data_IF_274298235770
#
_entry.id   IF_274298235770
#
_cell.length_a   1.000
_cell.length_b   1.000
_cell.length_c   1.000
_cell.angle_alpha   90.00
_cell.angle_beta   90.00
_cell.angle_gamma   90.00
#
_symmetry.space_group_name_H-M   'P 1'
#
loop_
_entity.id
_entity.type
_entity.pdbx_description
1 polymer ?
#
# COMPACT_ATOMS: atom_id res chain seq x y z
N UNK A 1 62.92 -28.71 46.74
CA UNK A 1 62.31 -27.69 48.50
C UNK A 1 61.33 -28.44 48.42
N UNK A 2 61.19 -28.54 50.10
CA UNK A 2 60.43 -29.79 50.23
C UNK A 2 58.98 -29.04 51.17
N UNK A 3 57.50 -29.93 50.70
CA UNK A 3 56.79 -30.39 52.03
C UNK A 3 55.96 -30.99 50.94
N UNK A 4 55.68 -31.94 51.74
CA UNK A 4 54.48 -32.99 52.54
C UNK A 4 53.10 -31.95 52.62
N UNK A 5 52.28 -33.04 52.20
CA UNK A 5 51.53 -33.69 53.41
C UNK A 5 50.57 -35.12 52.72
N UNK A 6 50.37 -35.86 52.97
CA UNK A 6 49.70 -37.16 52.94
C UNK A 6 48.63 -37.18 53.81
N UNK A 7 46.89 -37.35 54.16
CA UNK A 7 46.57 -37.95 54.63
C UNK A 7 45.34 -38.29 54.14
N UNK A 8 44.98 -39.96 54.08
CA UNK A 8 44.04 -40.91 54.35
C UNK A 8 42.38 -40.25 54.76
N UNK A 9 41.56 -41.12 54.19
CA UNK A 9 40.31 -41.37 54.75
C UNK A 9 38.96 -40.98 54.94
N UNK A 10 38.65 -41.36 53.81
CA UNK A 10 36.81 -42.22 53.83
C UNK A 10 35.98 -42.14 54.98
N UNK A 11 34.90 -41.25 54.72
CA UNK A 11 33.70 -42.10 54.86
C UNK A 11 32.56 -40.53 54.73
N UNK A 12 31.49 -40.78 54.37
CA UNK A 12 30.07 -39.60 54.62
C UNK A 12 29.54 -39.78 53.41
N UNK A 13 28.99 -40.82 52.85
CA UNK A 13 28.26 -40.14 52.11
C UNK A 13 26.93 -40.10 52.83
N UNK A 14 26.13 -38.72 52.19
CA UNK A 14 24.36 -38.29 53.14
C UNK A 14 24.45 -36.86 51.56
N UNK A 15 24.06 -36.69 50.60
CA UNK A 15 22.56 -37.00 50.51
C UNK A 15 22.07 -36.16 49.62
N UNK A 16 21.58 -35.91 48.56
CA UNK A 16 20.92 -35.44 48.00
C UNK A 16 20.36 -34.03 47.03
N UNK A 17 20.14 -34.14 45.97
CA UNK A 17 19.61 -33.58 44.66
C UNK A 17 19.64 -31.76 44.94
N UNK A 18 20.12 -31.24 44.19
CA UNK A 18 19.31 -30.34 43.19
C UNK A 18 20.05 -30.02 42.12
N UNK A 19 19.53 -29.89 40.86
CA UNK A 19 19.38 -29.69 39.36
C UNK A 19 19.21 -28.31 39.21
N UNK A 20 19.53 -27.48 38.91
CA UNK A 20 19.67 -26.22 38.52
C UNK A 20 18.94 -25.80 36.81
N UNK A 21 17.76 -26.29 36.80
CA UNK A 21 16.75 -25.80 35.81
C UNK A 21 16.68 -24.61 36.20
N UNK A 22 18.12 -23.59 34.99
CA UNK A 22 17.62 -22.16 34.39
C UNK A 22 16.61 -22.16 34.15
N UNK A 23 15.50 -21.28 34.65
CA UNK A 23 14.21 -20.57 34.11
C UNK A 23 14.55 -19.60 33.26
N UNK A 24 14.59 -19.90 31.69
CA UNK A 24 15.02 -18.45 30.85
C UNK A 24 13.46 -17.69 30.74
N UNK A 25 13.08 -16.56 31.69
CA UNK A 25 12.04 -15.83 31.34
C UNK A 25 11.85 -14.95 30.40
N UNK A 26 11.30 -15.77 29.34
CA UNK A 26 10.85 -14.90 27.84
C UNK A 26 9.61 -13.83 28.68
N UNK A 27 10.12 -12.76 28.55
CA UNK A 27 9.40 -11.63 28.89
C UNK A 27 8.67 -11.20 27.51
N UNK A 28 7.70 -11.45 27.02
CA UNK A 28 7.04 -11.16 26.20
C UNK A 28 6.63 -10.06 26.11
N UNK A 29 6.66 -8.92 25.48
CA UNK A 29 5.86 -7.60 25.50
C UNK A 29 5.03 -8.41 24.60
N UNK A 30 4.06 -8.74 25.11
CA UNK A 30 2.45 -9.15 24.17
C UNK A 30 1.32 -8.45 24.95
N UNK A 31 1.24 -7.41 25.44
CA UNK A 31 -0.32 -7.12 26.27
C UNK A 31 -0.67 -5.49 25.38
N UNK A 32 -1.08 -5.90 23.97
CA UNK A 32 -1.59 -5.14 23.10
C UNK A 32 -3.17 -5.84 23.04
N UNK A 33 -3.65 -4.75 23.57
CA UNK A 33 -5.08 -5.04 23.28
C UNK A 33 -6.03 -6.02 22.14
N UNK A 34 -6.46 -6.96 21.80
CA UNK A 34 -7.12 -6.84 20.14
C UNK A 34 -7.71 -5.87 19.77
N UNK A 35 -7.79 -5.40 18.38
CA UNK A 35 -7.91 -3.83 17.55
C UNK A 35 -9.59 -4.58 17.90
N UNK A 36 -10.03 -2.79 18.20
CA UNK A 36 -11.35 -2.37 18.37
C UNK A 36 -12.83 -3.01 17.01
N UNK A 37 -13.97 -4.05 17.62
CA UNK A 37 -14.80 -4.25 16.39
C UNK A 37 -14.88 -3.28 15.47
N UNK A 38 -14.96 -2.07 15.47
CA UNK A 38 -15.21 -0.81 14.51
C UNK A 38 -13.89 -1.05 13.57
N UNK A 39 -12.65 -1.33 14.30
CA UNK A 39 -11.51 -1.14 13.37
C UNK A 39 -11.57 -2.25 12.42
N UNK A 40 -11.70 -2.97 12.63
CA UNK A 40 -11.42 -4.33 11.57
C UNK A 40 -12.30 -4.51 11.01
N UNK A 41 -13.94 -3.74 11.08
CA UNK A 41 -15.25 -3.54 10.22
C UNK A 41 -15.30 -2.59 9.51
N UNK A 42 -14.15 -1.79 9.66
CA UNK A 42 -13.70 -0.41 8.58
C UNK A 42 -12.79 -1.29 7.48
N UNK A 43 -11.91 -1.44 8.24
CA UNK A 43 -10.79 -1.75 7.16
C UNK A 43 -11.31 -3.09 6.04
N UNK A 44 -12.27 -4.20 6.64
CA UNK A 44 -12.86 -5.43 5.58
C UNK A 44 -13.68 -4.29 4.64
N UNK A 45 -14.61 -3.19 4.70
CA UNK A 45 -15.76 -2.50 4.05
C UNK A 45 -14.58 -1.59 3.37
N UNK A 46 -13.23 -1.16 4.09
CA UNK A 46 -12.61 -0.25 2.70
C UNK A 46 -12.01 -0.98 1.98
N UNK A 47 -11.18 -2.31 2.05
CA UNK A 47 -10.74 -3.64 1.19
C UNK A 47 -11.49 -3.77 0.27
N UNK A 48 -12.85 -4.10 0.44
CA UNK A 48 -13.89 -4.47 -0.80
C UNK A 48 -14.61 -3.37 -1.32
N UNK A 49 -14.59 -1.73 -0.99
CA UNK A 49 -14.77 -0.72 -1.55
C UNK A 49 -13.89 -0.36 -2.38
N UNK A 50 -12.57 -0.67 -1.57
CA UNK A 50 -11.56 -0.60 -3.16
C UNK A 50 -11.38 -1.51 -4.26
N UNK A 51 -11.89 -2.27 -3.88
CA UNK A 51 -11.98 -3.89 -4.82
C UNK A 51 -12.99 -3.39 -5.70
N UNK A 52 -14.11 -3.29 -5.29
CA UNK A 52 -14.83 -3.12 -5.91
C UNK A 52 -15.08 -1.70 -6.85
N UNK A 53 -14.26 -0.64 -6.36
CA UNK A 53 -13.63 0.38 -7.59
C UNK A 53 -13.06 0.05 -8.67
N UNK A 54 -11.84 -0.90 -8.27
CA UNK A 54 -10.96 -1.45 -9.32
C UNK A 54 -11.65 -2.22 -10.60
N UNK A 55 -12.70 -2.80 -9.82
CA UNK A 55 -13.36 -3.58 -10.93
C UNK A 55 -14.70 -2.74 -11.82
N UNK A 56 -15.21 -1.46 -10.57
CA UNK A 56 -16.02 -0.80 -11.24
C UNK A 56 -17.19 -1.27 -11.29
N UNK A 57 -17.65 -2.07 -10.08
CA UNK A 57 -18.93 -2.08 -9.42
C UNK A 57 -19.29 -1.01 -8.54
N UNK A 58 -19.93 0.29 -9.09
CA UNK A 58 -20.10 1.06 -8.59
C UNK A 58 -21.35 0.98 -7.57
N UNK A 59 -22.13 0.73 -7.24
CA UNK A 59 -23.09 0.33 -6.18
C UNK A 59 -22.59 -0.24 -5.19
N UNK A 60 -21.51 -1.56 -5.25
CA UNK A 60 -21.19 -1.96 -4.13
C UNK A 60 -20.09 -0.88 -3.50
N UNK A 61 -19.05 -0.46 -4.37
CA UNK A 61 -18.03 0.56 -3.79
C UNK A 61 -18.68 1.72 -3.24
N UNK A 62 -20.11 2.11 -2.93
CA UNK A 62 -20.39 3.32 -2.45
C UNK A 62 -21.30 2.74 -1.35
N UNK A 63 -22.01 1.40 -1.68
CA UNK A 63 -22.38 0.90 -0.21
C UNK A 63 -20.65 0.87 0.78
N UNK A 64 -19.84 0.17 0.64
CA UNK A 64 -18.74 -0.15 1.07
C UNK A 64 -17.84 0.53 1.67
N UNK A 65 -18.12 2.20 1.21
CA UNK A 65 -17.36 3.09 1.25
C UNK A 65 -18.06 3.97 2.62
N UNK A 66 -19.60 3.85 2.36
CA UNK A 66 -20.42 4.20 3.42
C UNK A 66 -20.63 3.63 4.90
N UNK A 67 -20.29 2.37 4.76
CA UNK A 67 -20.18 1.35 5.76
C UNK A 67 -18.68 1.26 6.42
N UNK A 68 -17.67 2.02 5.76
CA UNK A 68 -16.13 2.14 6.45
C UNK A 68 -16.91 3.44 7.42
N UNK A 69 -17.27 4.19 6.14
CA UNK A 69 -17.28 5.87 7.07
C UNK A 69 -18.01 5.65 8.20
N UNK A 70 -18.89 4.82 8.17
CA UNK A 70 -19.85 5.40 9.08
C UNK A 70 -19.25 4.43 10.84
N UNK A 71 -18.62 3.77 10.15
CA UNK A 71 -17.81 3.02 11.38
C UNK A 71 -16.58 3.35 11.91
N UNK A 72 -16.14 4.20 10.93
CA UNK A 72 -14.77 5.00 11.65
C UNK A 72 -15.54 6.43 12.25
N UNK A 73 -16.76 7.34 11.47
CA UNK A 73 -17.36 8.38 12.13
C UNK A 73 -17.99 8.17 13.24
N UNK A 74 -18.24 6.59 13.81
CA UNK A 74 -18.87 6.02 15.53
C UNK A 74 -17.58 6.58 16.20
N UNK A 75 -16.58 6.74 15.75
CA UNK A 75 -15.44 6.77 16.66
C UNK A 75 -14.98 8.38 17.24
N UNK A 76 -15.51 9.43 16.34
CA UNK A 76 -15.39 10.75 16.45
C UNK A 76 -13.80 10.90 16.24
N UNK A 77 -12.83 10.29 15.68
CA UNK A 77 -11.87 10.81 15.54
C UNK A 77 -11.33 10.90 13.89
N UNK A 78 -11.22 12.19 13.92
CA UNK A 78 -11.16 12.90 12.30
C UNK A 78 -9.76 12.52 11.92
N UNK A 79 -8.85 11.89 12.36
CA UNK A 79 -7.53 11.19 12.51
C UNK A 79 -7.67 10.12 11.57
N UNK A 80 -8.56 9.34 11.63
CA UNK A 80 -8.77 7.73 11.12
C UNK A 80 -9.78 8.02 10.11
N UNK A 81 -10.77 8.59 9.96
CA UNK A 81 -11.35 9.64 8.98
C UNK A 81 -10.23 9.92 7.72
N UNK A 82 -9.21 10.52 7.85
CA UNK A 82 -8.23 10.96 7.27
C UNK A 82 -7.43 10.00 6.34
N UNK A 83 -6.98 8.94 7.00
CA UNK A 83 -6.29 7.31 6.68
C UNK A 83 -7.54 7.08 5.88
N UNK A 84 -8.94 6.78 6.46
CA UNK A 84 -9.73 6.28 5.07
C UNK A 84 -9.67 6.87 3.98
N UNK A 85 -10.23 8.46 3.86
CA UNK A 85 -9.70 8.55 2.87
C UNK A 85 -9.07 8.84 2.03
N UNK A 86 -7.59 8.21 2.36
CA UNK A 86 -6.47 8.45 1.30
C UNK A 86 -6.26 7.31 0.94
N UNK A 87 -6.96 5.91 1.38
CA UNK A 87 -7.02 4.46 1.04
C UNK A 87 -8.14 5.19 -0.33
N UNK A 88 -9.08 5.85 -0.27
CA UNK A 88 -9.70 5.73 -1.40
C UNK A 88 -8.92 6.51 -2.30
N UNK A 89 -8.22 7.65 -1.78
CA UNK A 89 -7.50 8.90 -2.80
C UNK A 89 -6.72 7.64 -3.67
N UNK A 90 -5.53 6.83 -2.92
CA UNK A 90 -4.83 6.07 -3.51
C UNK A 90 -5.48 5.08 -4.42
N UNK A 91 -6.56 4.98 -4.45
CA UNK A 91 -7.48 3.63 -5.02
C UNK A 91 -7.63 4.45 -7.05
N UNK A 92 -8.08 5.55 -6.52
CA UNK A 92 -7.96 6.82 -7.65
C UNK A 92 -6.82 6.84 -8.47
N UNK A 93 -5.65 7.59 -7.65
CA UNK A 93 -4.40 7.48 -7.85
C UNK A 93 -3.92 6.11 -8.90
N UNK A 94 -4.46 5.10 -8.32
CA UNK A 94 -4.14 4.09 -9.21
C UNK A 94 -4.74 3.88 -10.56
N UNK A 95 -6.18 4.15 -10.47
CA UNK A 95 -6.80 4.42 -11.67
C UNK A 95 -6.57 5.53 -12.83
N UNK A 96 -5.62 6.65 -12.59
CA UNK A 96 -5.59 7.79 -13.07
C UNK A 96 -6.79 8.76 -13.39
N UNK A 97 -7.70 8.82 -12.07
CA UNK A 97 -8.64 9.60 -11.78
C UNK A 97 -7.68 10.93 -10.99
N UNK A 98 -7.56 11.59 -11.37
CA UNK A 98 -6.87 13.17 -10.93
C UNK A 98 -7.85 14.19 -10.65
N UNK A 99 -8.27 13.71 -8.88
CA UNK A 99 -8.60 14.58 -8.28
C UNK A 99 -7.69 14.87 -6.95
N UNK A 100 -7.99 16.10 -6.49
CA UNK A 100 -6.98 16.63 -5.41
C UNK A 100 -7.84 15.42 -3.89
N UNK A 101 -8.12 14.70 -3.72
CA UNK A 101 -8.62 13.88 -2.70
C UNK A 101 -9.53 14.80 -2.00
N UNK A 102 -10.69 15.20 -2.71
CA UNK A 102 -11.16 16.51 -1.50
C UNK A 102 -11.68 16.23 -0.28
N UNK A 103 -12.29 14.90 -0.14
CA UNK A 103 -12.80 14.26 1.11
C UNK A 103 -11.64 14.35 1.97
N UNK A 104 -10.35 13.74 1.64
CA UNK A 104 -9.39 13.74 2.52
C UNK A 104 -9.32 15.82 2.94
N UNK A 105 -9.06 16.16 1.90
CA UNK A 105 -8.66 17.66 1.98
C UNK A 105 -9.74 18.50 3.45
N UNK A 106 -10.50 18.08 3.34
CA UNK A 106 -11.40 18.73 4.31
C UNK A 106 -11.03 17.88 5.76
N UNK A 107 -10.23 17.04 5.78
CA UNK A 107 -9.49 16.27 7.24
C UNK A 107 -8.34 16.25 7.41
N UNK A 108 -7.94 17.11 6.82
CA UNK A 108 -6.79 17.61 6.77
C UNK A 108 -5.46 17.79 7.84
N UNK A 109 -6.09 19.01 8.26
CA UNK A 109 -5.83 19.66 9.55
C UNK A 109 -5.65 18.85 10.80
N UNK A 110 -6.38 17.83 10.88
CA UNK A 110 -6.64 16.59 11.91
C UNK A 110 -5.87 14.95 11.10
N UNK A 111 -5.38 14.76 10.10
CA UNK A 111 -4.36 14.05 10.03
C UNK A 111 -3.22 14.16 10.77
N UNK A 112 -2.77 12.60 10.63
CA UNK A 112 -1.13 12.51 11.19
C UNK A 112 -0.15 12.83 10.71
N UNK A 113 0.89 13.21 10.86
CA UNK A 113 2.15 13.73 9.93
C UNK A 113 2.22 12.24 8.39
N UNK A 114 2.27 11.05 9.13
CA UNK A 114 2.07 9.91 8.20
C UNK A 114 1.17 10.25 6.58
N UNK A 115 0.05 10.48 7.31
CA UNK A 115 -1.58 10.52 6.36
C UNK A 115 -1.02 11.98 5.27
N UNK A 116 -0.76 13.17 5.99
CA UNK A 116 -0.22 14.09 5.54
C UNK A 116 1.46 14.02 4.72
N UNK A 117 2.27 13.60 4.70
CA UNK A 117 3.17 13.02 3.71
C UNK A 117 3.06 11.90 2.84
N UNK A 118 1.62 10.97 3.11
CA UNK A 118 1.37 10.37 2.20
C UNK A 118 0.07 11.10 0.98
N UNK A 119 -0.41 11.93 1.56
CA UNK A 119 -1.32 13.30 0.81
C UNK A 119 -0.59 13.58 -0.20
N UNK A 120 0.39 14.08 -0.26
CA UNK A 120 1.74 15.58 -0.75
C UNK A 120 2.06 13.91 -1.84
N UNK A 121 2.27 13.00 -1.25
CA UNK A 121 3.14 11.52 -1.95
C UNK A 121 2.13 11.33 -3.60
N UNK A 122 0.49 11.25 -2.66
CA UNK A 122 -0.25 10.99 -3.97
C UNK A 122 -0.41 11.85 -4.94
N UNK A 123 -0.33 13.41 -4.79
CA UNK A 123 -0.29 14.74 -5.43
C UNK A 123 0.75 14.87 -6.15
N UNK A 124 1.91 14.08 -6.40
CA UNK A 124 3.45 13.35 -6.96
C UNK A 124 4.14 14.96 -6.70
N UNK A 125 4.18 15.56 -4.89
CA UNK A 125 4.63 16.37 -4.81
C UNK A 125 5.34 16.05 -3.20
N UNK A 126 6.10 14.83 -3.06
CA UNK A 126 6.70 14.28 -2.18
C UNK A 126 7.61 15.68 -1.46
N UNK A 127 8.23 16.01 0.11
CA UNK A 127 9.17 16.48 0.46
C UNK A 127 10.29 15.47 0.98
N UNK A 128 11.44 15.90 1.35
CA UNK A 128 12.76 15.44 1.93
C UNK A 128 12.39 14.26 3.26
N UNK A 129 11.35 14.84 3.96
CA UNK A 129 11.07 15.02 5.28
C UNK A 129 10.03 13.48 5.09
N UNK A 130 9.70 13.29 4.34
CA UNK A 130 8.02 12.57 3.68
C UNK A 130 8.54 11.10 3.47
N UNK A 131 9.47 10.86 3.09
CA UNK A 131 10.41 9.82 2.63
C UNK A 131 10.02 8.76 3.70
N UNK A 132 10.65 8.68 4.68
CA UNK A 132 10.65 7.67 6.30
C UNK A 132 9.05 7.40 6.87
N UNK A 133 8.01 8.12 6.70
CA UNK A 133 6.71 8.39 7.04
C UNK A 133 6.19 7.80 5.37
N UNK A 134 6.66 7.72 4.84
CA UNK A 134 5.68 7.09 3.26
C UNK A 134 5.39 5.33 3.98
N UNK A 135 4.53 4.76 3.30
CA UNK A 135 4.65 2.87 3.42
C UNK A 135 5.97 2.78 2.78
N UNK A 136 6.54 1.78 3.10
CA UNK A 136 7.76 1.36 2.63
C UNK A 136 7.62 0.76 1.30
N UNK A 137 6.73 0.33 0.71
CA UNK A 137 6.97 0.31 -0.94
C UNK A 137 6.80 1.60 -1.72
N UNK A 138 6.12 2.56 -1.24
CA UNK A 138 5.92 3.84 -1.64
C UNK A 138 7.70 4.42 -1.58
N UNK A 139 8.68 4.25 -0.73
CA UNK A 139 9.91 5.40 -0.35
C UNK A 139 10.55 5.09 -1.68
N UNK A 140 11.07 4.17 -2.58
CA UNK A 140 11.83 4.40 -3.43
C UNK A 140 11.28 5.51 -4.52
N UNK A 141 10.24 5.12 -5.23
CA UNK A 141 9.45 6.43 -5.67
C UNK A 141 9.68 7.45 -5.46
N UNK A 142 9.02 7.80 -4.30
CA UNK A 142 9.32 9.59 -3.10
C UNK A 142 10.54 9.70 -3.97
N UNK A 143 11.75 8.70 -3.53
CA UNK A 143 12.92 9.47 -3.45
C UNK A 143 13.17 9.66 -5.10
N UNK A 144 12.89 8.78 -6.11
CA UNK A 144 12.88 9.38 -7.46
C UNK A 144 12.00 10.33 -8.22
N UNK A 145 11.19 10.42 -7.53
CA UNK A 145 10.19 11.80 -7.65
C UNK A 145 11.77 13.39 -7.16
N UNK A 146 11.81 13.07 -6.26
CA UNK A 146 12.48 14.45 -5.41
C UNK A 146 13.67 14.79 -6.29
N UNK A 147 14.30 13.29 -6.56
CA UNK A 147 15.59 12.98 -7.66
C UNK A 147 14.80 13.53 -9.18
N UNK A 148 13.84 14.23 -9.59
CA UNK A 148 13.68 14.42 -11.05
C UNK A 148 14.03 13.03 -11.83
N UNK A 149 13.88 11.61 -11.56
CA UNK A 149 13.78 10.68 -11.79
C UNK A 149 12.61 10.42 -12.99
N UNK A 150 12.58 9.81 -14.14
CA UNK A 150 11.06 9.61 -15.14
C UNK A 150 11.48 7.82 -15.39
N UNK A 151 11.58 6.76 -14.49
CA UNK A 151 11.96 5.54 -14.82
C UNK A 151 11.03 4.76 -14.38
N UNK A 152 10.96 3.64 -14.30
CA UNK A 152 9.72 2.62 -14.02
C UNK A 152 10.38 1.59 -13.38
N UNK A 153 11.82 1.31 -12.84
CA UNK A 153 12.07 0.27 -12.39
C UNK A 153 12.10 0.10 -10.68
N UNK A 154 12.16 1.15 -9.99
CA UNK A 154 11.17 1.00 -8.70
C UNK A 154 9.73 0.81 -8.60
N UNK A 155 9.07 0.81 -9.44
CA UNK A 155 7.79 0.44 -9.50
C UNK A 155 7.80 -0.72 -9.75
N UNK A 156 8.22 -1.81 -10.57
CA UNK A 156 8.70 -3.08 -10.79
C UNK A 156 9.24 -4.03 -9.81
N UNK A 157 9.78 -3.21 -8.84
CA UNK A 157 10.27 -4.00 -7.39
C UNK A 157 9.18 -3.89 -6.36
N UNK A 158 8.11 -3.14 -6.54
CA UNK A 158 6.54 -3.31 -5.58
C UNK A 158 5.36 -4.78 -5.74
N UNK A 159 5.98 -5.19 -4.93
CA UNK A 159 4.88 -6.80 -4.93
C UNK A 159 3.67 -6.79 -4.71
N UNK A 160 3.01 -5.53 -3.92
CA UNK A 160 1.82 -5.63 -3.84
C UNK A 160 1.03 -4.62 -5.01
N UNK A 161 0.36 -5.50 -5.88
CA UNK A 161 0.03 -4.71 -7.07
C UNK A 161 -0.74 -3.69 -6.71
N UNK A 162 -1.90 -3.14 -5.95
CA UNK A 162 -2.44 -1.69 -5.73
C UNK A 162 -1.46 -0.75 -6.01
N UNK A 163 -0.37 -1.09 -4.64
CA UNK A 163 0.59 -0.15 -4.58
C UNK A 163 1.58 0.20 -5.11
N UNK A 164 2.01 -1.04 -6.40
CA UNK A 164 2.71 -0.75 -7.86
C UNK A 164 1.66 0.09 -8.88
N UNK A 165 0.16 0.06 -8.85
CA UNK A 165 -0.61 0.96 -9.83
C UNK A 165 -0.40 2.11 -9.07
N UNK A 166 -0.42 2.08 -7.42
CA UNK A 166 -0.42 3.80 -6.99
C UNK A 166 0.62 4.26 -7.34
N UNK A 167 2.12 3.83 -7.20
CA UNK A 167 3.31 3.75 -7.58
C UNK A 167 3.25 4.67 -8.90
N UNK A 168 2.90 3.90 -9.88
CA UNK A 168 2.97 4.12 -11.47
C UNK A 168 2.15 5.56 -11.66
N UNK A 169 0.80 5.78 -11.20
CA UNK A 169 0.01 6.92 -11.43
C UNK A 169 0.59 8.17 -10.80
N UNK A 170 1.48 7.78 -9.11
CA UNK A 170 2.17 9.52 -8.87
C UNK A 170 3.40 9.39 -9.95
N UNK A 171 4.34 8.44 -10.28
CA UNK A 171 5.02 8.76 -11.18
C UNK A 171 4.82 9.33 -12.67
N UNK A 172 3.17 9.50 -13.12
CA UNK A 172 2.93 9.35 -13.96
C UNK A 172 1.99 10.88 -13.97
N UNK A 173 1.97 11.14 -13.03
CA UNK A 173 1.39 12.72 -12.25
C UNK A 173 2.76 13.12 -11.84
N UNK A 174 3.71 13.00 -12.30
CA UNK A 174 5.14 13.58 -12.00
C UNK A 174 5.78 13.82 -13.04
N UNK A 175 4.94 13.64 -14.07
CA UNK A 175 5.81 13.95 -15.39
C UNK A 175 6.21 12.73 -16.60
N UNK A 176 6.35 11.48 -15.20
CA UNK A 176 7.26 10.43 -16.27
C UNK A 176 5.91 9.32 -16.99
N UNK A 177 6.07 9.70 -18.15
CA UNK A 177 5.38 9.52 -18.90
C UNK A 177 5.93 8.19 -20.01
N UNK A 178 7.18 7.25 -19.52
CA UNK A 178 7.97 6.86 -20.47
C UNK A 178 6.74 4.99 -20.62
N UNK A 179 7.37 4.89 -22.21
CA UNK A 179 6.55 3.36 -22.40
C UNK A 179 7.17 2.54 -21.60
N UNK A 180 7.74 1.77 -20.85
CA UNK A 180 8.17 1.08 -19.67
C UNK A 180 7.24 1.47 -18.74
N UNK A 181 6.57 2.41 -18.01
CA UNK A 181 5.48 2.71 -17.03
C UNK A 181 4.21 2.26 -17.41
N UNK A 182 4.10 2.74 -18.60
CA UNK A 182 2.79 2.62 -19.36
C UNK A 182 2.33 1.29 -19.71
N UNK A 183 3.24 0.15 -19.68
CA UNK A 183 3.38 -1.16 -20.15
C UNK A 183 2.88 -1.91 -18.81
N UNK A 184 3.86 -1.24 -17.30
CA UNK A 184 3.85 -1.88 -16.11
C UNK A 184 2.39 -1.52 -15.29
N UNK A 185 1.91 -0.44 -15.94
CA UNK A 185 0.13 -0.27 -15.19
C UNK A 185 -0.67 -0.73 -16.15
N UNK A 186 -0.84 -0.99 -17.68
CA UNK A 186 -1.23 -2.32 -18.15
C UNK A 186 -1.51 -3.53 -17.52
N UNK A 187 -0.08 -3.70 -17.66
CA UNK A 187 0.07 -5.65 -17.12
C UNK A 187 0.03 -6.08 -15.60
N UNK A 188 -0.15 -5.08 -14.93
CA UNK A 188 -0.28 -4.97 -13.32
C UNK A 188 -2.03 -4.67 -13.18
N UNK A 189 -3.11 -4.06 -14.03
CA UNK A 189 -4.36 -4.28 -13.90
C UNK A 189 -4.82 -5.30 -14.73
N UNK A 190 -4.31 -5.60 -15.62
CA UNK A 190 -5.01 -6.77 -16.41
C UNK A 190 -4.68 -7.99 -15.56
N UNK A 191 -3.53 -8.10 -14.97
CA UNK A 191 -3.13 -9.44 -14.37
C UNK A 191 -4.51 -9.79 -12.91
N UNK A 192 -4.88 -8.56 -12.62
CA UNK A 192 -5.39 -8.57 -11.47
C UNK A 192 -7.27 -8.46 -11.48
N UNK A 193 -7.69 -8.34 -13.13
CA UNK A 193 -8.33 -7.44 -13.79
C UNK A 193 -9.44 -6.61 -12.61
N UNK A 194 -8.74 -5.76 -12.64
CA UNK A 194 -9.19 -4.67 -12.57
C UNK A 194 -9.45 -3.97 -13.61
N UNK A 195 -10.68 -3.78 -14.04
CA UNK A 195 -11.08 -2.94 -15.34
C UNK A 195 -10.79 -1.76 -14.79
N UNK A 196 -11.12 -0.33 -14.29
CA UNK A 196 -11.46 0.52 -14.17
C UNK A 196 -10.17 1.37 -14.35
N UNK A 197 -9.18 0.83 -13.69
CA UNK A 197 -7.20 0.98 -13.95
C UNK A 197 -6.80 0.21 -15.45
N UNK A 198 -7.46 -0.69 -15.71
CA UNK A 198 -7.02 -0.82 -17.38
C UNK A 198 -7.75 -0.26 -18.38
N UNK A 199 -8.28 0.01 -18.34
CA UNK A 199 -9.03 1.20 -19.00
C UNK A 199 -8.69 2.59 -19.23
N UNK A 200 -8.27 3.11 -18.00
CA UNK A 200 -7.36 4.36 -17.82
C UNK A 200 -6.17 4.34 -18.48
N UNK A 201 -5.18 3.05 -18.38
CA UNK A 201 -3.92 2.94 -18.95
C UNK A 201 -3.90 2.63 -20.16
N UNK A 202 -4.70 1.74 -20.80
CA UNK A 202 -5.07 1.40 -22.19
C UNK A 202 -5.21 2.69 -22.88
N UNK A 203 -6.25 3.53 -22.62
CA UNK A 203 -6.63 4.53 -23.07
C UNK A 203 -5.47 5.71 -23.15
N UNK A 204 -4.61 5.83 -22.25
CA UNK A 204 -3.32 6.16 -22.26
C UNK A 204 -2.20 5.77 -22.88
N UNK A 205 -2.15 4.61 -23.40
CA UNK A 205 -1.30 3.88 -24.66
C UNK A 205 -1.49 4.05 -25.60
N UNK A 206 -2.79 4.28 -25.83
CA UNK A 206 -3.60 4.39 -27.06
C UNK A 206 -3.45 6.12 -27.55
N UNK A 207 -3.09 7.08 -26.24
CA UNK A 207 -3.54 8.62 -27.03
C UNK A 207 -1.38 8.69 -27.32
N UNK A 208 -0.84 7.84 -26.97
CA UNK A 208 0.90 7.64 -27.19
C UNK A 208 0.91 6.85 -28.47
N UNK A 209 0.19 5.86 -28.62
CA UNK A 209 0.86 5.62 -30.11
C UNK A 209 -0.30 5.93 -30.99
N UNK A 210 -0.92 7.10 -30.76
CA UNK A 210 -1.52 8.03 -31.69
C UNK A 210 -0.46 8.96 -31.71
N UNK A 211 0.04 9.98 -31.00
CA UNK A 211 0.99 10.63 -31.14
C UNK A 211 2.24 10.17 -32.35
N UNK A 212 2.68 8.81 -31.28
CA UNK A 212 3.88 8.17 -32.69
C UNK A 212 3.93 7.52 -33.84
N UNK A 213 2.12 7.58 -34.44
CA UNK A 213 1.99 7.08 -35.38
C UNK A 213 1.91 5.24 -35.68
N UNK A 214 2.13 4.87 -34.80
CA UNK A 214 1.76 2.93 -34.79
C UNK A 214 0.35 2.74 -34.51
N UNK A 215 -0.03 2.30 -36.07
CA UNK A 215 -1.40 2.39 -36.51
C UNK A 215 -1.78 0.37 -35.83
N UNK A 216 -0.69 -0.30 -36.08
CA UNK A 216 -0.89 -1.38 -35.49
C UNK A 216 -1.02 -1.91 -33.91
N UNK A 217 -0.29 -0.71 -33.32
CA UNK A 217 -0.90 -0.64 -31.63
C UNK A 217 -1.80 -0.46 -31.28
N UNK A 218 -2.47 1.48 -31.97
CA UNK A 218 -3.36 1.73 -31.82
C UNK A 218 -4.22 0.78 -32.14
N UNK A 219 -4.51 0.04 -33.38
CA UNK A 219 -5.50 -0.74 -33.59
C UNK A 219 -5.48 -2.37 -32.80
N UNK A 220 -4.46 -2.92 -31.73
CA UNK A 220 -4.62 -3.64 -31.20
C UNK A 220 -5.10 -3.15 -30.07
N UNK A 221 -4.70 -1.89 -29.50
CA UNK A 221 -5.63 -1.61 -27.77
C UNK A 221 -6.69 -0.94 -27.99
N UNK A 222 -7.69 -0.79 -29.16
CA UNK A 222 -8.62 -0.53 -29.42
C UNK A 222 -9.51 -1.55 -29.29
N UNK A 223 -8.79 -2.81 -29.55
CA UNK A 223 -9.04 -4.51 -29.42
C UNK A 223 -9.42 -4.40 -28.31
N UNK A 224 -8.63 -4.44 -27.30
CA UNK A 224 -8.53 -4.63 -25.86
C UNK A 224 -9.89 -3.37 -25.35
N UNK A 225 -9.61 -2.25 -25.67
CA UNK A 225 -10.32 -1.57 -24.84
C UNK A 225 -12.55 -1.69 -25.27
N UNK A 226 -12.38 -2.23 -26.19
CA UNK A 226 -14.05 -2.71 -26.69
C UNK A 226 -14.27 -3.68 -25.76
N UNK A 227 -13.21 -4.80 -25.82
CA UNK A 227 -13.47 -5.98 -25.23
C UNK A 227 -14.12 -5.64 -23.53
N UNK A 228 -12.95 -4.34 -23.12
CA UNK A 228 -13.61 -3.91 -21.42
C UNK A 228 -14.64 -3.56 -21.61
N UNK A 229 -15.24 -2.53 -22.60
CA UNK A 229 -16.81 -2.05 -22.79
C UNK A 229 -17.94 -3.05 -22.96
N UNK A 230 -17.11 -3.93 -24.02
CA UNK A 230 -18.15 -5.15 -23.57
C UNK A 230 -19.02 -5.91 -22.46
N UNK A 231 -17.68 -5.75 -21.62
CA UNK A 231 -17.66 -6.56 -20.12
C UNK A 231 -17.79 -6.11 -19.23
N UNK A 232 -18.84 -4.39 -19.01
CA UNK A 232 -19.07 -3.50 -17.94
C UNK A 232 -20.12 -4.01 -17.23
N UNK A 233 -20.16 -4.21 -15.49
CA UNK A 233 -20.79 -4.50 -14.88
C UNK A 233 -22.00 -3.96 -15.02
N UNK A 234 -23.21 -4.30 -14.29
CA UNK A 234 -24.45 -3.47 -14.68
C UNK A 234 -24.57 -3.04 -13.08
#
# INVERSE_FOLDING_TARGET
MTQKINQKQNLGQCGRVIAAISVIAISACGNQAPAPDWALSAEAAAQKATQAYLQGHQRVEALQWQKARDAVASTGQPAQAAKLELMRCAAQVASLDWNSCPAYEALAQDAGKPEQAYARYLQASPQAGDIELLPEAQRAVARQLLGGGAGGTAVAEIKDPLSRLVAAGVLLRGGAAVPDLLRQGVDTASEQGWRRPLMAWLLLQLKAAQQGGDVEKQAQLQRRLKLLETSAPK
#
